data_IF_606034413652
#
_entry.id   IF_606034413652
#
_cell.length_a   1.000
_cell.length_b   1.000
_cell.length_c   1.000
_cell.angle_alpha   90.00
_cell.angle_beta   90.00
_cell.angle_gamma   90.00
#
_symmetry.space_group_name_H-M   'P 1'
#
loop_
_entity.id
_entity.type
_entity.pdbx_description
1 polymer ?
#
# COMPACT_ATOMS: atom_id res chain seq x y z
N UNK A 1 67.46 -12.27 -37.65
CA UNK A 1 66.39 -12.62 -37.54
C UNK A 1 65.73 -11.25 -36.94
N UNK A 2 65.50 -10.53 -37.13
CA UNK A 2 64.50 -9.10 -36.51
C UNK A 2 62.85 -9.45 -37.10
N UNK A 3 62.21 -9.21 -35.34
CA UNK A 3 61.38 -8.73 -35.29
C UNK A 3 60.67 -8.99 -34.08
N UNK A 4 60.10 -8.37 -33.24
CA UNK A 4 58.41 -8.58 -31.86
C UNK A 4 57.53 -8.69 -32.23
N UNK A 5 56.74 -9.17 -31.28
CA UNK A 5 55.24 -8.98 -30.74
C UNK A 5 54.00 -8.18 -31.39
N UNK A 6 52.81 -8.47 -31.30
CA UNK A 6 52.08 -8.15 -30.22
C UNK A 6 50.99 -8.84 -29.90
N UNK A 7 51.03 -9.02 -28.57
CA UNK A 7 49.67 -9.27 -27.69
C UNK A 7 48.20 -8.78 -28.38
N UNK A 8 47.41 -9.74 -28.55
CA UNK A 8 46.32 -9.55 -28.81
C UNK A 8 45.06 -9.42 -27.61
N UNK A 9 45.15 -8.48 -27.06
CA UNK A 9 43.96 -8.16 -26.48
C UNK A 9 42.88 -8.01 -26.94
N UNK A 10 42.02 -9.65 -26.73
CA UNK A 10 40.92 -9.52 -26.99
C UNK A 10 39.62 -8.84 -26.07
N UNK A 11 39.29 -7.93 -27.22
CA UNK A 11 37.96 -6.89 -26.86
C UNK A 11 36.79 -7.87 -26.60
N UNK A 12 36.50 -8.12 -25.48
CA UNK A 12 35.21 -8.57 -25.10
C UNK A 12 34.21 -7.72 -25.36
N UNK A 13 33.16 -8.25 -26.16
CA UNK A 13 31.59 -7.72 -26.40
C UNK A 13 31.03 -6.57 -25.30
N UNK A 14 31.36 -5.72 -25.36
CA UNK A 14 30.47 -4.22 -24.78
C UNK A 14 28.95 -5.14 -24.85
N UNK A 15 28.61 -4.93 -23.37
CA UNK A 15 27.25 -5.06 -23.04
C UNK A 15 26.34 -3.71 -23.84
N UNK A 16 25.50 -4.42 -24.68
CA UNK A 16 24.73 -3.32 -25.19
C UNK A 16 24.13 -2.52 -24.48
N UNK A 17 24.42 -1.24 -23.83
CA UNK A 17 23.57 -0.49 -23.07
C UNK A 17 22.13 0.21 -23.85
N UNK A 18 20.73 -0.13 -23.36
CA UNK A 18 19.60 0.28 -23.49
C UNK A 18 19.23 1.26 -23.46
N UNK A 19 19.79 2.24 -24.70
CA UNK A 19 19.38 3.48 -24.44
C UNK A 19 18.01 4.63 -24.30
N UNK A 20 17.23 3.75 -23.73
CA UNK A 20 15.52 4.22 -23.85
C UNK A 20 15.42 4.93 -22.63
N UNK A 21 14.31 5.97 -23.29
CA UNK A 21 14.39 6.92 -21.83
C UNK A 21 13.92 6.37 -20.41
N UNK A 22 14.10 5.89 -19.26
CA UNK A 22 13.51 5.54 -18.25
C UNK A 22 11.96 6.35 -18.06
N UNK A 23 11.08 5.40 -18.62
CA UNK A 23 9.58 5.81 -18.54
C UNK A 23 9.44 5.02 -17.16
N UNK A 24 8.54 5.98 -16.28
CA UNK A 24 7.87 5.85 -15.40
C UNK A 24 6.89 4.38 -15.43
N UNK A 25 7.77 2.97 -14.27
CA UNK A 25 6.91 1.93 -14.45
C UNK A 25 5.63 2.07 -14.34
N UNK A 26 4.68 1.90 -15.43
CA UNK A 26 3.24 2.26 -15.64
C UNK A 26 2.25 0.96 -14.65
N UNK A 27 2.56 0.76 -13.75
CA UNK A 27 1.19 0.15 -12.22
C UNK A 27 0.89 0.66 -11.30
N UNK A 28 0.19 1.50 -11.29
CA UNK A 28 -0.15 1.95 -9.46
C UNK A 28 -1.04 0.69 -8.91
N UNK A 29 0.19 0.17 -7.57
CA UNK A 29 -0.81 -0.54 -6.42
C UNK A 29 -1.94 0.19 -5.63
N UNK A 30 -1.48 1.25 -5.90
CA UNK A 30 -2.55 2.11 -5.25
C UNK A 30 -3.91 2.18 -5.35
N UNK A 31 -4.13 2.58 -6.66
CA UNK A 31 -5.17 2.19 -7.37
C UNK A 31 -6.32 0.42 -7.77
N UNK A 32 -5.20 -0.07 -7.45
CA UNK A 32 -6.16 -1.51 -7.09
C UNK A 32 -6.10 -1.76 -5.69
N UNK A 33 -5.59 -1.14 -4.66
CA UNK A 33 -5.94 -1.14 -3.73
C UNK A 33 -7.20 0.07 -3.13
N UNK A 34 -7.28 1.05 -3.84
CA UNK A 34 -8.48 1.75 -3.52
C UNK A 34 -9.79 1.29 -4.02
N UNK A 35 -9.63 0.40 -4.81
CA UNK A 35 -11.01 0.05 -5.56
C UNK A 35 -11.53 -0.97 -4.70
N UNK A 36 -10.47 -1.79 -3.65
CA UNK A 36 -11.11 -2.44 -2.98
C UNK A 36 -11.00 -2.61 -1.89
N UNK A 37 -10.51 -1.55 -1.06
CA UNK A 37 -10.76 -0.49 -0.11
C UNK A 37 -11.41 -0.14 0.18
N UNK A 38 -11.84 0.89 -0.28
CA UNK A 38 -12.60 2.01 -0.29
C UNK A 38 -14.17 1.30 0.04
N UNK A 39 -15.27 0.54 -0.83
CA UNK A 39 -16.10 0.46 -0.84
C UNK A 39 -16.36 -0.55 0.89
N UNK A 40 -15.51 -1.20 1.48
CA UNK A 40 -15.37 -1.79 2.67
C UNK A 40 -15.15 -0.67 4.00
N UNK A 41 -14.32 0.05 4.07
CA UNK A 41 -13.98 1.17 4.01
C UNK A 41 -15.37 2.08 4.49
N UNK A 42 -15.80 2.13 3.87
CA UNK A 42 -17.32 2.80 3.30
C UNK A 42 -18.31 2.30 3.95
N UNK A 43 -18.69 1.32 4.02
CA UNK A 43 -19.61 -0.27 4.68
C UNK A 43 -19.06 -0.04 6.03
N UNK A 44 -17.91 0.29 6.61
CA UNK A 44 -17.09 0.23 7.58
C UNK A 44 -17.63 1.26 8.77
N UNK A 45 -17.53 2.17 7.86
CA UNK A 45 -17.53 3.61 8.77
C UNK A 45 -18.77 4.24 9.08
N UNK A 46 -19.79 3.93 8.22
CA UNK A 46 -21.47 3.45 8.56
C UNK A 46 -21.64 2.75 9.74
N UNK A 47 -21.18 1.62 10.00
CA UNK A 47 -21.16 0.82 11.11
C UNK A 47 -21.19 1.56 12.60
N UNK A 48 -19.99 1.59 12.51
CA UNK A 48 -19.08 2.63 13.43
C UNK A 48 -19.66 3.50 13.50
N UNK A 49 -20.33 4.50 12.61
CA UNK A 49 -21.29 5.98 13.13
C UNK A 49 -22.17 5.53 13.95
N UNK A 50 -23.04 4.59 13.56
CA UNK A 50 -24.02 3.82 14.05
C UNK A 50 -23.78 3.58 15.92
N UNK A 51 -22.84 2.73 15.48
CA UNK A 51 -22.36 1.83 17.02
C UNK A 51 -21.86 3.13 17.74
N UNK A 52 -21.08 4.20 17.62
CA UNK A 52 -20.92 5.58 18.37
C UNK A 52 -22.32 6.42 18.47
N UNK A 53 -22.85 6.38 18.14
CA UNK A 53 -24.79 7.11 18.28
C UNK A 53 -24.72 6.41 19.27
N UNK A 54 -25.17 4.76 19.35
CA UNK A 54 -25.63 3.87 20.37
C UNK A 54 -25.11 3.90 21.90
N UNK A 55 -23.47 3.59 21.93
CA UNK A 55 -22.73 4.56 23.10
C UNK A 55 -23.23 5.52 23.59
N UNK A 56 -23.16 6.31 22.98
CA UNK A 56 -23.54 7.61 23.63
C UNK A 56 -24.71 7.86 24.08
N UNK A 57 -25.67 7.45 23.34
CA UNK A 57 -27.20 7.11 23.96
C UNK A 57 -27.08 6.14 25.37
N UNK A 58 -26.59 4.94 25.15
CA UNK A 58 -26.99 4.34 26.47
C UNK A 58 -25.94 4.90 27.44
N UNK A 59 -25.24 5.59 27.49
CA UNK A 59 -24.44 6.33 28.31
C UNK A 59 -24.97 7.47 28.61
N UNK A 60 -25.83 8.27 27.90
CA UNK A 60 -26.70 9.24 28.43
C UNK A 60 -28.09 8.59 29.43
N UNK A 61 -28.89 7.71 29.03
CA UNK A 61 -29.61 6.86 29.36
C UNK A 61 -29.35 6.59 31.08
N UNK A 62 -28.34 5.29 31.22
CA UNK A 62 -28.04 5.11 32.17
C UNK A 62 -26.85 5.14 32.30
N UNK A 63 -25.97 6.18 32.33
CA UNK A 63 -24.50 6.50 33.29
C UNK A 63 -23.54 5.71 32.10
N UNK A 64 -22.12 6.23 32.25
CA UNK A 64 -21.02 5.78 32.10
C UNK A 64 -20.19 3.74 32.49
N UNK A 65 -21.27 3.45 33.41
CA UNK A 65 -20.57 2.38 33.95
C UNK A 65 -21.74 0.79 33.65
N UNK A 66 -20.76 0.02 32.39
CA UNK A 66 -20.83 -1.01 31.94
C UNK A 66 -21.57 -2.20 32.53
N UNK A 67 -20.94 -2.23 33.88
CA UNK A 67 -21.94 -3.11 35.11
C UNK A 67 -23.09 -2.76 35.15
N UNK A 68 -23.47 -1.24 35.07
CA UNK A 68 -24.71 -0.97 35.73
C UNK A 68 -25.49 -0.96 34.62
N UNK A 69 -25.38 -0.60 33.07
CA UNK A 69 -25.84 -0.14 32.52
C UNK A 69 -25.85 -1.49 31.20
N UNK A 70 -27.09 -2.47 31.34
CA UNK A 70 -27.13 -3.67 30.13
C UNK A 70 -27.05 -3.35 28.51
N UNK A 71 -27.41 -2.04 28.22
CA UNK A 71 -27.44 -1.33 27.15
C UNK A 71 -26.16 -0.76 26.58
N UNK A 72 -24.74 -0.65 27.54
CA UNK A 72 -23.73 -0.62 27.16
C UNK A 72 -22.81 -1.58 27.20
N UNK A 73 -22.60 -2.86 28.14
CA UNK A 73 -22.23 -4.26 27.93
C UNK A 73 -22.57 -4.67 26.66
#
# INVERSE_FOLDING_TARGET
>A
ASQPEPTGCTSAPGRTLHLTAAVPAGHNKWSKVRHIKGPKDAEKSRIFSKLCLSIRLAVKEGGPNPEHNSSLA
#
